data_IF_592530648235
#
_entry.id   IF_592530648235
#
_cell.length_a   1.000
_cell.length_b   1.000
_cell.length_c   1.000
_cell.angle_alpha   90.00
_cell.angle_beta   90.00
_cell.angle_gamma   90.00
#
_symmetry.space_group_name_H-M   'P 1'
#
loop_
_entity.id
_entity.type
_entity.pdbx_description
1 polymer ?
#
# COMPACT_ATOMS: atom_id res chain seq x y z
N UNK A 1 25.71 -2.24 -15.35
CA UNK A 1 25.05 -1.28 -14.56
C UNK A 1 24.69 -1.37 -13.22
N UNK A 2 25.17 -1.09 -12.08
CA UNK A 2 24.44 -1.35 -10.74
C UNK A 2 23.69 -0.55 -10.26
N UNK A 3 23.08 -0.41 -9.60
CA UNK A 3 21.94 0.49 -9.24
C UNK A 3 21.97 -0.51 -7.64
N UNK A 4 21.65 0.91 -6.77
CA UNK A 4 21.28 0.62 -4.90
C UNK A 4 20.18 0.95 -4.97
N UNK A 5 19.42 0.18 -4.49
CA UNK A 5 17.80 0.62 -3.97
C UNK A 5 17.96 0.34 -2.38
N UNK A 6 17.62 1.63 -1.83
CA UNK A 6 17.94 1.87 -0.17
C UNK A 6 16.79 2.25 0.39
N UNK A 7 16.36 0.65 1.24
CA UNK A 7 15.31 0.43 1.62
C UNK A 7 14.35 -0.61 0.90
N UNK A 8 13.91 -1.74 1.91
CA UNK A 8 13.77 -2.88 2.00
C UNK A 8 12.43 -3.42 1.46
N UNK A 9 11.95 -2.27 1.87
CA UNK A 9 10.20 -2.07 2.09
C UNK A 9 9.50 -2.55 0.46
N UNK A 10 8.05 -2.51 1.00
CA UNK A 10 7.16 -3.02 -0.41
C UNK A 10 7.67 -2.25 -1.59
N UNK A 11 7.97 -1.17 -1.89
CA UNK A 11 8.54 -0.68 -3.03
C UNK A 11 10.01 -0.44 -3.46
N UNK A 12 10.83 -0.48 -2.38
CA UNK A 12 12.29 -1.00 -2.74
C UNK A 12 11.83 -2.37 -3.22
N UNK A 13 11.75 -3.39 -2.63
CA UNK A 13 11.45 -5.11 -2.79
C UNK A 13 10.68 -4.62 -5.00
N UNK A 14 9.60 -4.06 -4.95
CA UNK A 14 9.40 -3.79 -6.26
C UNK A 14 9.92 -2.99 -7.46
N UNK A 15 10.93 -1.94 -6.71
CA UNK A 15 11.68 -1.24 -7.61
C UNK A 15 12.87 -2.17 -7.94
N UNK A 16 13.42 -3.56 -7.30
CA UNK A 16 14.39 -3.89 -7.28
C UNK A 16 14.57 -5.05 -8.80
N UNK A 17 13.10 -5.99 -7.93
CA UNK A 17 12.42 -6.91 -8.88
C UNK A 17 12.40 -6.07 -9.96
N UNK A 18 11.68 -5.05 -10.62
CA UNK A 18 11.32 -4.48 -11.77
C UNK A 18 12.87 -4.63 -12.83
N UNK A 19 14.08 -4.06 -11.85
CA UNK A 19 14.99 -3.48 -12.02
C UNK A 19 15.92 -4.74 -13.05
N UNK A 20 15.89 -5.97 -11.79
CA UNK A 20 16.48 -6.99 -12.40
C UNK A 20 16.10 -7.87 -13.59
N UNK A 21 14.54 -7.62 -13.76
CA UNK A 21 13.79 -7.93 -14.88
C UNK A 21 14.49 -7.49 -16.37
N UNK A 22 14.91 -5.64 -16.53
CA UNK A 22 15.74 -5.50 -17.12
C UNK A 22 17.11 -5.64 -17.25
N UNK A 23 17.37 -6.93 -16.67
CA UNK A 23 19.06 -7.16 -16.89
C UNK A 23 20.08 -5.91 -16.02
N UNK A 24 19.53 -5.36 -15.04
CA UNK A 24 20.28 -4.18 -14.05
C UNK A 24 20.55 -5.32 -12.78
N UNK A 25 21.75 -4.92 -12.58
CA UNK A 25 22.40 -5.15 -11.10
C UNK A 25 21.97 -4.95 -9.65
N UNK A 26 21.66 -5.14 -8.74
CA UNK A 26 21.17 -4.38 -7.90
C UNK A 26 21.40 -4.63 -6.78
N UNK A 27 22.11 -3.77 -5.74
CA UNK A 27 22.14 -3.71 -3.99
C UNK A 27 21.15 -3.67 -3.51
N UNK A 28 20.20 -4.42 -2.80
CA UNK A 28 18.79 -3.71 -1.64
C UNK A 28 19.22 -3.52 -0.72
N UNK A 29 19.29 -2.28 0.56
CA UNK A 29 20.07 -2.37 1.38
C UNK A 29 18.62 -1.93 2.33
N UNK A 30 18.31 -2.66 3.81
CA UNK A 30 17.50 -2.58 4.98
C UNK A 30 17.87 -2.53 5.86
N UNK A 31 17.57 -1.54 7.18
CA UNK A 31 18.24 -1.44 7.91
C UNK A 31 18.25 -2.42 9.12
N UNK A 32 16.56 -3.66 8.62
CA UNK A 32 16.19 -4.51 9.94
C UNK A 32 16.65 -5.65 9.24
N UNK A 33 16.89 -6.81 10.12
CA UNK A 33 17.56 -8.20 9.97
C UNK A 33 16.82 -8.85 8.58
N UNK A 34 15.04 -8.31 8.25
CA UNK A 34 14.26 -8.69 7.52
C UNK A 34 14.23 -7.70 6.26
N UNK A 35 13.75 -7.99 5.04
CA UNK A 35 12.98 -7.04 4.03
C UNK A 35 11.36 -7.26 4.73
N UNK A 36 10.71 -6.06 4.10
CA UNK A 36 9.29 -6.07 4.62
C UNK A 36 8.97 -6.10 5.71
N UNK A 37 9.76 -6.11 7.04
CA UNK A 37 9.28 -6.44 8.43
C UNK A 37 8.88 -5.23 8.73
N UNK A 38 8.57 -3.95 8.69
CA UNK A 38 7.60 -2.74 9.08
C UNK A 38 6.51 -2.14 8.76
N UNK A 39 6.17 -1.25 8.18
CA UNK A 39 4.96 -1.13 7.91
C UNK A 39 4.41 -2.01 6.40
N UNK A 40 5.11 -2.99 5.84
CA UNK A 40 5.05 -4.01 4.78
C UNK A 40 4.18 -4.85 4.97
N UNK A 41 4.37 -5.31 6.18
CA UNK A 41 3.61 -6.16 7.52
C UNK A 41 2.28 -5.54 8.34
N UNK A 42 3.14 -4.43 8.76
CA UNK A 42 1.79 -3.64 10.05
C UNK A 42 0.91 -3.09 9.71
N UNK A 43 -0.17 -3.55 8.34
CA UNK A 43 -1.01 -2.56 7.63
C UNK A 43 -2.55 -3.63 7.58
N UNK A 44 -3.71 -2.93 7.35
CA UNK A 44 -4.74 -3.74 6.67
C UNK A 44 -4.75 -4.64 5.58
N UNK A 45 -3.75 -4.51 4.98
CA UNK A 45 -3.75 -4.95 3.61
C UNK A 45 -4.42 -4.47 2.58
N UNK A 46 -5.42 -3.63 2.74
CA UNK A 46 -6.60 -3.04 1.58
C UNK A 46 -5.50 -2.43 0.17
N UNK A 47 -6.59 -2.89 -0.69
CA UNK A 47 -5.79 -2.33 -2.10
C UNK A 47 -6.63 -1.36 -2.74
N UNK A 48 -6.82 0.11 -1.74
CA UNK A 48 -7.86 1.14 -2.07
C UNK A 48 -8.14 1.05 -3.18
N UNK A 49 -9.51 0.55 -3.61
CA UNK A 49 -10.19 1.74 -5.22
C UNK A 49 -10.63 2.67 -5.39
N UNK A 50 -10.48 3.87 -3.87
CA UNK A 50 -10.88 4.89 -4.17
C UNK A 50 -11.77 5.21 -3.29
N UNK A 51 -12.68 4.25 -2.67
CA UNK A 51 -14.06 4.80 -2.27
C UNK A 51 -13.44 5.18 -0.48
N UNK A 52 -12.91 5.22 -0.01
CA UNK A 52 -12.60 5.72 1.08
C UNK A 52 -12.09 7.43 1.25
N UNK A 53 -12.31 8.32 -0.17
CA UNK A 53 -11.86 9.24 -0.35
C UNK A 53 -13.24 10.93 -0.35
N UNK A 54 -13.91 10.26 -0.30
CA UNK A 54 -15.21 11.05 -0.14
C UNK A 54 -14.99 12.60 -0.09
N UNK A 55 -14.24 13.11 0.91
CA UNK A 55 -13.53 13.87 1.38
C UNK A 55 -13.22 15.09 -0.07
N UNK A 56 -12.61 14.20 -0.91
CA UNK A 56 -11.99 15.29 -1.75
C UNK A 56 -13.08 14.82 -3.18
N UNK A 57 -13.62 16.45 -3.52
CA UNK A 57 -14.45 16.68 -4.52
C UNK A 57 -14.00 16.43 -5.79
N UNK A 58 -12.52 16.45 -5.56
CA UNK A 58 -12.22 16.32 -6.95
C UNK A 58 -11.79 15.02 -7.81
N UNK A 59 -12.04 14.29 -7.12
CA UNK A 59 -11.43 12.87 -6.92
C UNK A 59 -10.20 12.39 -7.17
N UNK A 60 -9.59 13.24 -7.55
CA UNK A 60 -7.94 13.14 -7.98
C UNK A 60 -7.28 12.18 -7.37
N UNK A 61 -7.68 12.01 -5.83
CA UNK A 61 -7.61 10.92 -4.99
C UNK A 61 -7.46 9.63 -5.18
N UNK A 62 -9.28 9.34 -5.15
CA UNK A 62 -9.88 7.96 -5.68
C UNK A 62 -9.23 7.52 -7.20
N UNK A 63 -8.66 8.60 -7.80
CA UNK A 63 -7.98 8.19 -9.04
C UNK A 63 -6.72 7.96 -9.36
N UNK A 64 -5.93 8.65 -8.34
CA UNK A 64 -4.72 8.13 -7.93
C UNK A 64 -4.60 6.60 -6.96
N UNK A 65 -5.44 6.27 -6.47
CA UNK A 65 -5.58 5.12 -5.65
C UNK A 65 -5.96 3.97 -6.51
N UNK A 66 -7.01 4.50 -7.02
CA UNK A 66 -7.77 3.08 -8.51
C UNK A 66 -6.61 2.72 -9.26
N UNK A 67 -5.87 3.54 -9.97
CA UNK A 67 -4.80 3.15 -10.80
C UNK A 67 -3.81 2.45 -10.24
N UNK A 68 -3.41 2.38 -8.86
CA UNK A 68 -2.66 2.25 -7.89
C UNK A 68 -3.01 0.75 -7.97
N UNK A 69 -4.42 0.31 -7.68
CA UNK A 69 -5.31 -0.89 -7.44
C UNK A 69 -4.89 -1.42 -8.29
N UNK A 70 -5.35 -1.06 -9.75
CA UNK A 70 -5.70 -1.74 -10.69
C UNK A 70 -4.37 -1.94 -11.49
N UNK A 71 -3.00 -1.87 -11.26
CA UNK A 71 -2.14 -2.27 -11.58
C UNK A 71 -0.77 -3.13 -10.51
N UNK A 72 -1.69 -3.50 -9.79
CA UNK A 72 -0.58 -4.04 -8.62
C UNK A 72 -0.98 -5.46 -8.44
N UNK A 73 -2.52 -5.97 -8.89
CA UNK A 73 -2.13 -7.45 -9.11
C UNK A 73 -1.45 -7.83 -10.49
N UNK A 74 -1.30 -7.30 -11.37
CA UNK A 74 -0.85 -7.56 -13.09
C UNK A 74 1.02 -7.28 -12.66
N UNK A 75 0.91 -6.23 -11.65
CA UNK A 75 2.52 -6.21 -11.45
C UNK A 75 2.97 -7.90 -10.57
N UNK A 76 1.98 -8.08 -9.30
CA UNK A 76 2.18 -8.97 -8.47
C UNK A 76 2.26 -10.36 -9.43
N UNK A 77 1.82 -10.43 -10.16
CA UNK A 77 1.24 -11.61 -11.06
C UNK A 77 3.01 -11.60 -12.22
N UNK A 78 3.39 -10.72 -12.33
CA UNK A 78 4.37 -10.96 -13.58
C UNK A 78 5.92 -10.59 -12.72
N UNK A 79 6.05 -10.16 -11.56
CA UNK A 79 7.29 -10.23 -10.92
C UNK A 79 7.31 -11.28 -10.02
N UNK A 80 6.29 -11.81 -9.30
CA UNK A 80 6.55 -13.05 -8.47
C UNK A 80 5.96 -14.20 -9.03
N UNK A 81 5.45 -13.99 -10.21
CA UNK A 81 5.29 -15.02 -11.22
C UNK A 81 4.22 -16.42 -10.53
N UNK A 82 3.41 -15.42 -9.97
CA UNK A 82 1.68 -15.92 -9.18
C UNK A 82 0.58 -15.48 -9.79
N UNK A 83 -0.14 -16.22 -10.40
CA UNK A 83 -2.09 -15.35 -10.47
C UNK A 83 -2.05 -14.61 -9.27
N UNK A 84 -2.50 -13.51 -9.96
CA UNK A 84 -2.87 -12.60 -8.50
C UNK A 84 -4.07 -13.26 -7.75
N UNK A 85 -4.95 -14.11 -8.46
CA UNK A 85 -5.91 -14.84 -8.16
C UNK A 85 -5.66 -15.61 -6.92
N UNK A 86 -4.48 -16.38 -7.01
CA UNK A 86 -3.97 -17.25 -6.50
C UNK A 86 -3.22 -16.68 -4.56
N UNK A 87 -3.74 -15.50 -4.61
CA UNK A 87 -3.51 -14.56 -3.20
C UNK A 87 -4.78 -14.63 -2.26
N UNK A 88 -4.54 -14.83 -0.93
CA UNK A 88 -5.58 -14.85 -0.27
C UNK A 88 -6.20 -13.42 -0.13
N UNK A 89 -7.78 -12.84 -0.58
CA UNK A 89 -8.00 -12.00 -0.15
C UNK A 89 -9.60 -11.84 0.68
N UNK A 90 -9.62 -10.70 1.52
CA UNK A 90 -10.78 -10.89 2.31
C UNK A 90 -12.53 -10.95 1.20
N UNK A 91 -13.18 -10.80 1.82
CA UNK A 91 -14.67 -10.78 1.95
C UNK A 91 -14.88 -9.25 1.04
N UNK A 92 -15.42 -8.89 0.49
CA UNK A 92 -15.63 -7.53 0.25
C UNK A 92 -15.90 -6.57 1.39
N UNK A 93 -15.84 -5.26 0.95
CA UNK A 93 -15.58 -4.41 1.94
C UNK A 93 -17.12 -3.66 1.97
N UNK A 94 -17.45 -3.78 3.24
CA UNK A 94 -19.27 -2.65 3.55
C UNK A 94 -18.69 -1.15 4.09
N UNK A 95 -18.50 -0.48 3.49
CA UNK A 95 -18.42 1.45 4.01
C UNK A 95 -19.96 1.54 4.53
N UNK A 96 -19.67 1.94 6.16
CA UNK A 96 -20.74 3.12 6.64
C UNK A 96 -20.63 4.52 6.48
N UNK A 97 -21.32 4.95 6.81
CA UNK A 97 -21.42 6.15 6.88
C UNK A 97 -22.05 6.65 8.31
N UNK A 98 -20.82 7.07 8.49
CA UNK A 98 -20.91 7.23 10.02
C UNK A 98 -22.03 8.77 10.62
N UNK A 99 -22.64 8.47 11.55
CA UNK A 99 -23.30 9.70 12.31
C UNK A 99 -22.41 11.37 12.05
N UNK A 100 -21.21 10.76 12.82
CA UNK A 100 -20.20 11.96 12.78
C UNK A 100 -19.37 12.23 11.45
N UNK A 101 -20.25 11.59 10.07
CA UNK A 101 -19.28 11.87 8.92
C UNK A 101 -19.59 13.28 8.78
N UNK A 102 -18.38 14.45 7.59
CA UNK A 102 -18.51 15.68 7.54
C UNK A 102 -19.26 15.82 6.34
N UNK A 103 -19.64 14.59 5.77
CA UNK A 103 -20.53 14.57 4.63
C UNK A 103 -22.39 13.88 4.99
N UNK A 104 -23.20 14.16 4.37
CA UNK A 104 -24.21 13.66 5.13
C UNK A 104 -24.32 12.03 4.25
N UNK A 105 -25.51 11.19 4.38
CA UNK A 105 -25.29 9.81 3.48
C UNK A 105 -25.44 9.72 1.97
N UNK A 106 -26.61 10.70 1.54
CA UNK A 106 -26.98 11.48 0.15
C UNK A 106 -25.39 11.33 -0.40
N UNK A 107 -24.54 12.61 -0.35
CA UNK A 107 -23.56 12.82 -0.78
C UNK A 107 -22.80 11.27 -0.66
N UNK A 108 -22.20 11.12 0.75
CA UNK A 108 -21.35 9.56 0.71
C UNK A 108 -21.80 8.55 -0.45
N UNK A 109 -23.34 8.23 -0.50
CA UNK A 109 -23.46 7.07 -1.03
C UNK A 109 -23.50 7.59 -2.70
N UNK A 110 -23.76 9.13 -3.56
CA UNK A 110 -23.66 9.66 -4.55
C UNK A 110 -21.71 9.12 -4.96
N UNK A 111 -20.95 10.06 -3.88
CA UNK A 111 -19.62 9.42 -3.98
C UNK A 111 -19.13 8.39 -4.45
N UNK A 112 -19.81 7.00 -3.89
CA UNK A 112 -19.54 6.02 -3.66
C UNK A 112 -19.83 5.07 -5.38
N UNK A 113 -20.79 5.59 -6.05
CA UNK A 113 -21.59 5.46 -7.36
C UNK A 113 -20.98 5.76 -7.98
N UNK A 114 -20.19 7.33 -8.06
CA UNK A 114 -19.51 7.91 -8.71
C UNK A 114 -18.04 7.38 -9.09
N UNK A 115 -17.47 7.02 -8.01
CA UNK A 115 -16.30 5.95 -8.32
C UNK A 115 -16.33 5.06 -8.59
N UNK A 116 -16.88 4.02 -7.94
CA UNK A 116 -17.45 2.17 -8.73
C UNK A 116 -17.91 3.20 -10.35
N UNK A 117 -18.60 3.77 -11.27
CA UNK A 117 -18.35 3.90 -12.35
C UNK A 117 -17.00 4.54 -13.16
N UNK A 118 -16.15 5.07 -12.32
CA UNK A 118 -14.85 5.31 -12.96
C UNK A 118 -13.64 3.74 -12.93
N UNK A 119 -14.23 3.37 -11.77
CA UNK A 119 -13.70 2.09 -11.30
C UNK A 119 -13.86 0.79 -12.12
N UNK A 120 -15.53 0.60 -13.27
CA UNK A 120 -15.68 -0.16 -13.99
C UNK A 120 -14.91 0.29 -15.12
N UNK A 121 -14.65 1.64 -15.62
CA UNK A 121 -14.61 2.26 -17.23
C UNK A 121 -12.76 2.13 -16.77
N UNK A 122 -12.30 1.99 -16.01
CA UNK A 122 -10.88 1.80 -15.92
C UNK A 122 -10.57 0.59 -15.55
N UNK A 123 -11.35 -0.40 -15.40
CA UNK A 123 -10.82 -2.06 -15.53
C UNK A 123 -11.56 -2.75 -16.90
N UNK A 124 -12.29 -1.63 -17.63
CA UNK A 124 -12.47 -2.09 -18.72
C UNK A 124 -12.77 -3.62 -19.10
N UNK A 125 -13.47 -4.66 -18.64
CA UNK A 125 -13.90 -5.83 -18.11
C UNK A 125 -13.20 -6.75 -17.84
N UNK A 126 -11.68 -6.20 -17.69
CA UNK A 126 -10.76 -6.80 -17.54
C UNK A 126 -10.83 -7.94 -15.72
N UNK A 127 -11.12 -8.68 -15.37
CA UNK A 127 -11.11 -9.54 -14.34
C UNK A 127 -9.94 -9.93 -14.01
N UNK A 128 -8.54 -9.74 -14.50
CA UNK A 128 -7.56 -9.86 -13.58
C UNK A 128 -6.73 -8.78 -13.01
N UNK A 129 -7.38 -7.72 -13.48
CA UNK A 129 -6.93 -6.40 -13.11
C UNK A 129 -6.86 -6.09 -11.68
N UNK A 130 -7.73 -7.11 -10.77
CA UNK A 130 -8.02 -7.01 -9.40
C UNK A 130 -7.89 -8.01 -8.58
N UNK A 131 -7.26 -9.15 -8.54
CA UNK A 131 -7.01 -9.89 -7.85
C UNK A 131 -8.44 -11.12 -7.81
N UNK A 132 -9.07 -11.40 -9.42
CA UNK A 132 -9.39 -11.80 -9.71
C UNK A 132 -11.38 -11.67 -9.41
N UNK A 133 -11.18 -10.60 -8.49
CA UNK A 133 -12.73 -10.10 -8.85
C UNK A 133 -13.12 -9.02 -9.77
N UNK A 134 -14.64 -9.49 -9.74
CA UNK A 134 -15.51 -8.67 -10.78
C UNK A 134 -15.97 -7.29 -10.26
N UNK A 135 -15.52 -6.45 -11.08
CA UNK A 135 -15.72 -4.93 -10.14
C UNK A 135 -16.87 -4.74 -11.09
N UNK A 136 -17.14 -5.12 -11.94
CA UNK A 136 -19.01 -4.73 -12.92
C UNK A 136 -20.17 -5.19 -11.50
N UNK A 137 -19.59 -6.14 -11.11
CA UNK A 137 -20.59 -6.05 -9.71
C UNK A 137 -21.29 -4.63 -9.19
N UNK A 138 -22.39 -4.18 -9.40
CA UNK A 138 -23.29 -3.24 -8.57
C UNK A 138 -22.95 -3.54 -7.03
N UNK A 139 -22.46 -1.44 -6.81
CA UNK A 139 -22.22 -2.20 -5.33
C UNK A 139 -24.17 -1.94 -4.80
N UNK A 140 -24.08 -2.85 -3.51
CA UNK A 140 -25.09 -3.41 -2.52
C UNK A 140 -24.72 -1.84 -1.38
N UNK A 141 -26.15 -0.91 -1.71
CA UNK A 141 -26.65 -0.49 -0.88
C UNK A 141 -27.69 -1.67 0.04
N UNK A 142 -26.97 -1.48 1.52
CA UNK A 142 -28.01 -2.16 2.14
C UNK A 142 -29.10 -1.24 2.97
N UNK A 143 -30.23 -2.05 3.13
CA UNK A 143 -31.48 -1.39 3.41
C UNK A 143 -31.26 -0.86 4.77
N UNK A 144 -32.41 0.05 5.31
CA UNK A 144 -32.19 0.58 6.79
C UNK A 144 -32.65 -0.60 7.62
N UNK A 145 -33.03 -1.32 7.89
CA UNK A 145 -33.40 -3.23 8.15
C UNK A 145 -32.11 -3.66 8.35
N UNK A 146 -31.44 -3.99 7.07
CA UNK A 146 -29.65 -4.64 6.98
C UNK A 146 -29.02 -3.85 7.84
N UNK A 147 -28.78 -2.70 7.71
CA UNK A 147 -28.00 -1.99 8.04
C UNK A 147 -28.28 -1.70 9.51
N UNK A 148 -29.28 -1.88 10.17
CA UNK A 148 -30.29 -2.05 11.75
C UNK A 148 -29.39 -3.23 12.39
N UNK A 149 -29.64 -4.19 11.91
CA UNK A 149 -29.58 -5.71 11.84
C UNK A 149 -27.91 -5.85 12.04
N UNK A 150 -27.14 -5.34 10.62
CA UNK A 150 -25.58 -5.46 11.07
C UNK A 150 -24.73 -4.53 11.65
N UNK A 151 -25.13 -3.40 11.93
CA UNK A 151 -24.64 -2.45 12.57
C UNK A 151 -25.00 -1.48 13.75
N UNK A 152 -24.40 -1.15 14.39
CA UNK A 152 -25.03 -0.15 15.96
C UNK A 152 -25.77 1.33 15.06
N UNK A 153 -26.81 1.36 15.12
CA UNK A 153 -28.08 2.40 14.38
C UNK A 153 -27.64 3.66 15.30
N UNK A 154 -27.09 3.67 16.07
CA UNK A 154 -26.43 4.98 16.63
C UNK A 154 -25.27 5.42 15.99
N UNK A 155 -24.40 4.34 15.56
CA UNK A 155 -23.45 4.65 14.67
C UNK A 155 -23.14 4.82 13.01
N UNK A 156 -24.28 3.93 12.41
CA UNK A 156 -24.16 3.81 11.21
C UNK A 156 -25.65 4.51 10.78
N UNK A 157 -25.37 5.44 9.45
CA UNK A 157 -26.38 5.78 8.97
C UNK A 157 -26.52 5.45 7.77
N UNK A 158 -25.47 4.69 7.15
CA UNK A 158 -25.84 4.21 5.72
C UNK A 158 -24.78 2.56 5.61
N UNK A 159 -25.11 1.92 4.89
CA UNK A 159 -24.22 1.38 4.77
C UNK A 159 -23.91 0.82 2.83
N UNK A 160 -23.25 0.69 2.40
CA UNK A 160 -22.61 0.01 1.41
C UNK A 160 -21.43 -0.77 0.94
N UNK A 161 -21.64 -1.74 0.63
CA UNK A 161 -21.15 -3.19 -0.22
C UNK A 161 -19.75 -2.41 -1.51
N UNK A 162 -18.60 -2.78 -1.51
CA UNK A 162 -18.09 -2.26 -2.73
C UNK A 162 -17.07 -3.67 -3.31
N UNK A 163 -16.77 -3.60 -4.36
CA UNK A 163 -15.73 -4.82 -4.27
C UNK A 163 -14.51 -4.96 -3.86
N UNK A 164 -14.54 -3.63 -3.28
CA UNK A 164 -12.68 -3.31 -2.54
C UNK A 164 -12.55 -4.31 -1.39
N UNK A 165 -11.48 -5.12 -1.70
CA UNK A 165 -10.81 -6.24 -0.59
C UNK A 165 -9.51 -5.90 0.00
N UNK A 166 -9.12 -6.72 0.52
CA UNK A 166 -7.99 -6.97 1.53
C UNK A 166 -7.21 -7.97 1.31
N UNK A 167 -5.79 -8.01 1.03
CA UNK A 167 -4.86 -9.45 0.62
C UNK A 167 -4.19 -9.34 2.28
N UNK A 168 -3.85 -10.47 2.53
CA UNK A 168 -2.51 -10.91 3.47
C UNK A 168 -1.15 -10.25 3.50
N UNK A 169 -1.07 -9.11 4.29
CA UNK A 169 -0.05 -8.46 4.27
C UNK A 169 1.51 -9.04 4.29
N UNK A 170 1.21 -10.09 5.67
CA UNK A 170 2.32 -11.29 5.97
C UNK A 170 2.59 -12.17 4.58
N UNK A 171 1.47 -12.90 4.31
CA UNK A 171 1.70 -13.69 3.12
C UNK A 171 2.14 -13.29 2.07
N UNK A 172 2.00 -11.72 1.69
CA UNK A 172 2.68 -10.91 0.79
C UNK A 172 3.99 -10.75 0.89
N UNK A 173 4.52 -9.94 1.96
CA UNK A 173 5.78 -9.85 2.67
C UNK A 173 6.73 -11.32 2.19
N UNK A 174 6.00 -12.64 2.47
CA UNK A 174 6.95 -13.66 2.24
C UNK A 174 7.14 -14.04 0.90
N UNK A 175 6.09 -14.00 0.26
CA UNK A 175 6.64 -14.51 -1.36
C UNK A 175 7.19 -13.44 -1.83
N UNK A 176 7.13 -12.05 -1.56
CA UNK A 176 8.33 -10.99 -2.32
C UNK A 176 9.49 -10.83 -1.63
N UNK A 177 9.76 -11.59 -0.61
CA UNK A 177 10.92 -11.74 0.22
C UNK A 177 11.89 -12.99 -1.00
N UNK A 178 11.25 -14.12 -0.59
CA UNK A 178 11.88 -15.38 -1.54
C UNK A 178 11.88 -14.99 -2.66
N UNK A 179 11.13 -14.25 -3.53
CA UNK A 179 11.13 -13.69 -5.06
C UNK A 179 12.55 -13.02 -5.27
N UNK A 180 12.86 -12.29 -4.27
CA UNK A 180 13.81 -11.17 -4.15
C UNK A 180 14.95 -11.98 -4.00
N UNK A 181 15.02 -12.89 -2.84
CA UNK A 181 16.56 -13.45 -2.42
C UNK A 181 16.30 -14.33 -3.74
N UNK A 182 15.70 -14.96 -4.10
CA UNK A 182 15.75 -15.98 -5.41
C UNK A 182 16.84 -15.48 -6.88
N UNK A 183 16.47 -14.23 -6.74
CA UNK A 183 16.76 -13.49 -7.85
C UNK A 183 18.13 -13.04 -8.18
N UNK A 184 18.61 -14.15 -9.29
CA UNK A 184 20.89 -14.04 -9.34
C UNK A 184 21.34 -12.45 -9.39
N UNK A 185 19.87 -11.30 -9.65
CA UNK A 185 20.83 -10.19 -10.42
C UNK A 185 20.09 -8.89 -9.00
N UNK A 186 19.92 -9.48 -7.51
CA UNK A 186 19.37 -9.18 -6.79
C UNK A 186 21.00 -9.39 -5.48
N UNK A 187 21.54 -8.61 -4.69
CA UNK A 187 22.33 -8.77 -3.78
C UNK A 187 21.46 -8.09 -3.14
N UNK A 188 21.02 -8.50 -1.73
CA UNK A 188 19.83 -8.36 -0.06
C UNK A 188 21.40 -7.96 0.68
N UNK A 189 21.56 -6.79 1.30
CA UNK A 189 22.25 -6.63 2.43
C UNK A 189 21.05 -5.90 3.64
N UNK A 190 20.40 -6.72 4.74
CA UNK A 190 20.26 -6.27 5.67
C UNK A 190 21.34 -6.30 6.64
N UNK A 191 20.41 -5.54 7.84
CA UNK A 191 21.15 -5.26 8.89
C UNK A 191 21.94 -4.02 8.54
N UNK A 192 22.04 -3.03 7.44
CA UNK A 192 22.79 -1.92 6.62
C UNK A 192 22.13 -0.35 6.59
N UNK A 193 21.95 0.49 7.91
CA UNK A 193 21.54 1.37 7.97
C UNK A 193 22.33 2.34 6.91
N UNK A 194 21.41 3.02 6.04
CA UNK A 194 21.93 4.24 5.23
C UNK A 194 21.79 5.36 6.11
N UNK A 195 23.10 5.88 5.97
CA UNK A 195 23.38 7.12 6.88
C UNK A 195 23.84 7.97 6.24
N UNK A 196 24.22 8.15 4.83
CA UNK A 196 24.23 9.24 3.55
C UNK A 196 24.48 8.77 2.31
N UNK A 197 24.41 9.74 1.74
CA UNK A 197 24.99 9.40 -0.15
C UNK A 197 25.80 11.04 -0.41
N UNK A 198 26.77 10.38 -1.04
CA UNK A 198 27.18 12.10 -1.99
C UNK A 198 27.69 11.29 -3.52
N UNK A 199 27.28 12.32 -4.61
CA UNK A 199 27.56 12.19 -5.79
C UNK A 199 29.31 12.52 -6.12
N UNK A 200 30.14 11.25 -6.81
CA UNK A 200 31.88 11.91 -6.81
C UNK A 200 31.64 11.52 -8.50
N UNK A 201 31.87 12.17 -9.32
CA UNK A 201 32.62 12.21 -10.58
C UNK A 201 31.59 11.07 -11.02
N UNK A 202 30.06 11.37 -11.35
CA UNK A 202 29.13 10.82 -12.38
C UNK A 202 28.39 9.51 -11.11
N UNK A 203 29.18 9.17 -10.37
CA UNK A 203 28.84 8.19 -9.72
C UNK A 203 28.26 8.30 -8.11
N UNK A 204 27.93 7.36 -7.63
CA UNK A 204 27.01 7.91 -6.39
C UNK A 204 27.93 6.58 -5.14
N UNK A 205 28.41 7.32 -4.15
CA UNK A 205 28.83 6.47 -3.24
C UNK A 205 27.70 6.60 -1.93
N UNK A 206 27.60 4.97 -1.66
CA UNK A 206 26.40 5.06 -0.49
C UNK A 206 27.10 4.78 1.00
N UNK A 207 26.53 5.76 1.66
CA UNK A 207 27.43 5.45 3.29
C UNK A 207 26.12 4.47 4.20
N UNK A 208 26.92 3.87 4.58
CA UNK A 208 25.93 2.56 5.36
C UNK A 208 27.14 2.67 6.89
N UNK A 209 25.93 2.50 7.98
CA UNK A 209 26.47 1.04 9.43
C UNK A 209 26.03 0.04 9.14
N UNK A 210 27.09 -0.98 9.26
CA UNK A 210 26.30 -2.78 9.78
C UNK A 210 26.91 -3.01 10.67
N UNK A 211 26.82 -4.29 11.10
CA UNK A 211 27.04 -5.33 12.00
C UNK A 211 28.68 -4.66 12.02
N UNK A 212 29.18 -5.02 11.18
CA UNK A 212 30.79 -4.80 11.01
C UNK A 212 31.16 -3.41 10.71
N UNK A 213 30.40 -2.31 10.96
CA UNK A 213 30.47 -0.83 11.36
C UNK A 213 30.68 -0.04 10.10
N UNK A 214 31.17 0.73 9.88
CA UNK A 214 30.89 1.59 8.17
C UNK A 214 31.22 1.08 7.36
N UNK A 215 30.54 0.89 5.84
CA UNK A 215 31.06 1.05 4.74
C UNK A 215 30.52 2.35 3.95
N UNK A 216 31.61 2.06 2.58
CA UNK A 216 30.91 2.50 1.58
C UNK A 216 30.44 1.42 0.45
N UNK A 217 29.82 1.77 -0.64
CA UNK A 217 29.26 1.27 -1.48
C UNK A 217 29.15 2.14 -3.00
N UNK A 218 29.52 1.90 -4.25
CA UNK A 218 29.63 2.41 -5.29
C UNK A 218 28.91 1.67 -6.20
N UNK A 219 27.75 3.31 -6.25
CA UNK A 219 26.72 2.66 -7.82
C UNK A 219 26.70 3.87 -8.98
N UNK A 220 26.34 3.47 -9.73
CA UNK A 220 25.77 3.91 -11.15
C UNK A 220 24.49 4.70 -10.79
N UNK A 221 23.37 4.42 -10.42
CA UNK A 221 22.49 4.88 -9.96
C UNK A 221 21.85 4.42 -8.44
N UNK A 222 20.98 4.91 -7.84
CA UNK A 222 20.44 5.21 -6.68
C UNK A 222 19.00 5.51 -6.94
N UNK A 223 18.05 4.66 -5.97
CA UNK A 223 16.94 4.97 -5.59
C UNK A 223 16.55 4.72 -4.26
N UNK A 224 15.82 5.96 -4.08
CA UNK A 224 15.71 6.33 -2.26
C UNK A 224 14.71 6.11 -2.05
N UNK A 225 13.65 4.42 -1.41
CA UNK A 225 13.11 4.40 -1.05
C UNK A 225 12.69 3.95 0.42
N UNK A 226 13.65 5.25 1.11
CA UNK A 226 13.81 5.16 2.89
C UNK A 226 12.67 5.35 3.49
N UNK A 227 11.62 5.55 3.15
CA UNK A 227 10.13 6.06 3.58
C UNK A 227 10.88 7.14 4.67
N UNK A 228 10.98 6.75 6.26
CA UNK A 228 10.65 7.93 6.96
C UNK A 228 12.58 8.59 7.00
N UNK A 229 13.67 7.88 6.62
CA UNK A 229 14.83 8.48 6.06
C UNK A 229 15.31 9.28 4.89
N UNK A 230 13.93 9.42 3.98
CA UNK A 230 14.17 9.64 2.38
C UNK A 230 14.54 10.98 2.50
N UNK A 231 14.15 11.90 3.45
CA UNK A 231 14.46 13.57 3.41
C UNK A 231 15.53 13.45 3.96
N UNK A 232 16.20 13.24 5.35
CA UNK A 232 17.65 13.11 5.22
C UNK A 232 18.24 12.86 4.13
N UNK A 233 18.51 11.51 3.63
CA UNK A 233 19.48 10.89 2.27
C UNK A 233 19.57 12.15 1.11
N UNK A 234 18.19 13.11 1.23
CA UNK A 234 17.99 13.97 -0.33
C UNK A 234 18.66 14.96 0.48
N UNK A 235 18.22 15.74 1.58
CA UNK A 235 19.38 16.80 1.88
C UNK A 235 21.06 16.22 2.08
N UNK A 236 21.32 15.16 2.50
CA UNK A 236 23.08 14.62 2.47
C UNK A 236 23.22 14.84 0.57
N UNK A 237 22.27 14.83 0.13
CA UNK A 237 22.91 14.89 -1.96
C UNK A 237 22.60 16.14 -2.05
N UNK A 238 21.97 16.97 -1.37
CA UNK A 238 22.00 18.36 -1.41
C UNK A 238 20.93 18.83 -2.44
N UNK A 239 19.47 18.26 -2.38
CA UNK A 239 18.47 18.16 -2.56
C UNK A 239 17.61 18.41 -1.35
N UNK A 240 17.48 19.53 -1.14
CA UNK A 240 16.08 20.17 0.20
C UNK A 240 14.63 20.25 -0.13
N UNK A 241 14.14 20.08 0.51
CA UNK A 241 12.40 20.18 0.09
C UNK A 241 12.13 21.06 -0.10
N UNK A 242 11.47 21.93 -0.90
CA UNK A 242 11.29 23.12 -0.97
C UNK A 242 9.86 23.77 -0.30
N UNK A 243 9.21 22.51 0.70
CA UNK A 243 8.19 23.00 1.28
C UNK A 243 7.90 21.99 3.09
N UNK A 244 7.45 23.02 3.62
CA UNK A 244 7.27 21.64 5.12
C UNK A 244 6.98 20.64 5.13
N UNK A 245 7.40 19.70 5.43
CA UNK A 245 6.84 18.44 5.66
C UNK A 245 6.12 17.87 6.72
N UNK A 246 4.71 17.53 6.46
CA UNK A 246 4.30 16.91 7.95
C UNK A 246 4.39 15.40 7.95
N UNK A 247 5.16 14.88 9.36
CA UNK A 247 4.51 12.89 9.13
C UNK A 247 3.41 12.75 10.24
N UNK A 248 2.62 11.87 9.93
CA UNK A 248 1.58 11.26 10.35
C UNK A 248 1.66 10.03 10.85
N UNK A 249 1.76 10.15 11.93
CA UNK A 249 1.56 9.07 13.00
C UNK A 249 0.07 8.28 12.60
N UNK A 250 0.10 6.87 12.03
CA UNK A 250 -1.10 5.94 12.05
C UNK A 250 -1.00 4.64 12.75
N UNK A 251 -1.68 4.84 14.14
CA UNK A 251 -1.71 3.64 14.78
C UNK A 251 -3.00 2.62 14.22
N UNK A 252 -2.31 1.66 14.06
CA UNK A 252 -3.15 0.02 14.18
C UNK A 252 -3.62 -0.25 15.44
N UNK A 253 -4.69 -0.64 15.69
CA UNK A 253 -5.04 -1.32 16.83
C UNK A 253 -5.14 -2.96 16.29
N UNK A 254 -4.91 -3.73 17.14
CA UNK A 254 -5.37 -5.04 16.49
C UNK A 254 -5.74 -5.69 17.90
N UNK A 255 -7.83 -6.04 18.06
CA UNK A 255 -8.39 -6.80 18.83
C UNK A 255 -8.53 -7.97 18.89
N UNK A 256 -8.15 -8.76 20.08
CA UNK A 256 -8.79 -10.22 20.20
C UNK A 256 -9.95 -10.43 20.72
N UNK A 257 -11.02 -10.82 19.94
CA UNK A 257 -12.58 -11.14 20.41
C UNK A 257 -11.93 -12.14 21.72
N UNK A 258 -13.23 -11.60 22.57
CA UNK A 258 -13.37 -13.00 23.71
C UNK A 258 -14.10 -14.25 22.93
N UNK A 259 -13.79 -15.14 23.36
CA UNK A 259 -13.95 -16.74 23.42
C UNK A 259 -15.88 -16.35 22.94
N UNK A 260 -16.04 -17.03 21.71
CA UNK A 260 -17.94 -17.57 21.46
C UNK A 260 -18.12 -15.89 20.97
N UNK A 261 -17.73 -14.91 20.52
CA UNK A 261 -18.07 -13.92 19.47
C UNK A 261 -17.26 -14.19 18.52
N UNK A 262 -18.22 -13.82 17.05
CA UNK A 262 -17.79 -14.11 16.26
C UNK A 262 -17.82 -12.65 14.94
N UNK A 263 -16.52 -12.44 14.47
CA UNK A 263 -15.88 -11.54 13.81
C UNK A 263 -17.30 -11.08 13.23
N UNK A 264 -17.46 -10.26 12.82
CA UNK A 264 -18.11 -9.09 11.60
C UNK A 264 -17.57 -9.95 10.48
N UNK A 265 -18.95 -10.06 9.47
CA UNK A 265 -18.68 -11.50 8.20
C UNK A 265 -17.71 -10.25 6.88
N UNK A 266 -17.92 -8.98 7.31
CA UNK A 266 -17.62 -7.61 6.48
C UNK A 266 -16.60 -7.09 7.15
N UNK A 267 -15.66 -6.82 6.16
CA UNK A 267 -14.83 -5.74 5.95
C UNK A 267 -15.85 -3.91 6.33
N UNK A 268 -15.07 -3.99 7.38
CA UNK A 268 -16.08 -2.23 7.86
C UNK A 268 -15.05 -1.10 7.80
N UNK A 269 -15.52 -0.45 7.17
CA UNK A 269 -14.71 0.77 6.74
C UNK A 269 -15.61 1.72 7.07
N UNK A 270 -15.38 2.74 8.02
CA UNK A 270 -16.11 4.15 8.18
C UNK A 270 -15.51 5.34 7.62
N UNK A 271 -16.75 6.41 6.98
CA UNK A 271 -16.40 7.33 6.80
C UNK A 271 -16.28 8.94 7.64
N UNK A 272 -15.23 8.37 8.50
CA UNK A 272 -15.40 9.92 10.37
C UNK A 272 -14.63 10.94 9.76
N UNK A 273 -15.29 11.91 10.22
CA UNK A 273 -14.41 13.29 10.54
C UNK A 273 -13.07 13.15 10.93
N UNK A 274 -12.19 13.38 10.05
CA UNK A 274 -10.81 13.86 10.45
C UNK A 274 -10.31 14.43 11.50
N UNK A 275 -10.21 14.43 12.65
CA UNK A 275 -10.14 15.38 13.89
C UNK A 275 -9.14 16.21 13.18
N UNK A 276 -9.21 17.95 12.59
CA UNK A 276 -8.20 18.68 12.51
C UNK A 276 -7.08 18.96 13.56
N UNK A 277 -5.82 18.68 13.68
CA UNK A 277 -5.10 18.47 14.61
C UNK A 277 -4.44 20.44 14.08
#
# INVERSE_FOLDING_TARGET
MLVGVLGGGLQGCCTALALAERKVRVTLFDKNDALLSRAAVANEGKIHLGYMYAGDPTLSTAKTMMAGALSFAPFLERYLGRPAGSFSVSVPATYIVHRDSQQNAEDCCAYLRTVHALVNEAADGRTGAYFGIDLGIPLKALSAAETEAEFNPAIALAAVTTPEIAINPVALAQTMRDCVAAHPLIEVRCNHTVIGAKQVCGTIIVLTEGLAGPSRHRFDHVVNALWDGRLALNESLGYRANRPWLHRLKYGASFRLPAGVKPPRAQLLSLVRSARW
#
